data_IF_541002432655
#
_entry.id   IF_541002432655
#
_cell.length_a   1.000
_cell.length_b   1.000
_cell.length_c   1.000
_cell.angle_alpha   90.00
_cell.angle_beta   90.00
_cell.angle_gamma   90.00
#
_symmetry.space_group_name_H-M   'P 1'
#
loop_
_entity.id
_entity.type
_entity.pdbx_description
1 polymer ?
#
# COMPACT_ATOMS: atom_id res chain seq x y z
N UNK A 1 -18.97 -13.72 29.56
CA UNK A 1 -20.03 -12.82 28.98
C UNK A 1 -19.22 -11.72 27.65
N UNK A 2 -19.77 -11.22 26.63
CA UNK A 2 -18.55 -10.79 25.54
C UNK A 2 -18.84 -9.33 25.32
N UNK A 3 -17.94 -8.36 26.18
CA UNK A 3 -18.53 -6.99 25.29
C UNK A 3 -16.76 -5.95 25.40
N UNK A 4 -15.60 -6.72 25.81
CA UNK A 4 -14.32 -6.06 26.01
C UNK A 4 -13.78 -5.81 24.53
N UNK A 5 -14.01 -6.11 23.16
CA UNK A 5 -13.25 -5.76 22.29
C UNK A 5 -13.94 -4.74 21.37
N UNK A 6 -14.79 -3.82 21.46
CA UNK A 6 -15.06 -2.95 21.72
C UNK A 6 -15.37 -1.37 21.35
N UNK A 7 -14.02 -1.77 22.73
CA UNK A 7 -13.83 -0.32 23.69
C UNK A 7 -12.24 -0.21 23.47
N UNK A 8 -11.83 -0.99 22.96
CA UNK A 8 -10.25 -0.88 22.42
C UNK A 8 -9.97 -0.32 20.72
N UNK A 9 -11.37 -0.09 19.56
CA UNK A 9 -10.71 0.51 18.65
C UNK A 9 -11.46 1.98 18.92
N UNK A 10 -12.56 2.35 19.95
CA UNK A 10 -12.89 3.66 20.15
C UNK A 10 -11.80 4.31 20.86
N UNK A 11 -10.64 4.32 21.69
CA UNK A 11 -9.74 4.48 22.30
C UNK A 11 -8.30 5.14 21.54
N UNK A 12 -8.50 4.18 19.92
CA UNK A 12 -7.66 5.22 18.89
C UNK A 12 -7.69 5.98 18.20
N UNK A 13 -9.46 5.73 17.99
CA UNK A 13 -9.51 6.72 16.55
C UNK A 13 -9.57 8.50 17.92
N UNK A 14 -9.98 8.09 18.62
CA UNK A 14 -10.25 9.63 19.66
C UNK A 14 -8.32 10.13 19.25
N UNK A 15 -7.09 9.89 19.22
CA UNK A 15 -6.30 10.25 19.65
C UNK A 15 -5.70 11.50 17.94
N UNK A 16 -6.25 11.29 17.15
CA UNK A 16 -6.51 12.05 15.75
C UNK A 16 -7.15 13.16 15.13
N UNK A 17 -7.79 13.79 16.31
CA UNK A 17 -9.37 14.21 16.03
C UNK A 17 -9.64 15.53 17.10
N UNK A 18 -8.96 16.95 16.51
CA UNK A 18 -10.18 17.45 17.81
C UNK A 18 -11.62 17.61 17.62
N UNK A 19 -12.04 18.23 18.55
CA UNK A 19 -13.73 18.06 18.58
C UNK A 19 -14.33 19.12 17.41
N UNK A 20 -15.36 18.57 17.11
CA UNK A 20 -16.62 19.73 16.67
C UNK A 20 -17.20 18.74 15.37
N UNK A 21 -18.88 18.65 15.62
CA UNK A 21 -19.57 18.53 14.39
C UNK A 21 -19.28 17.86 13.30
N UNK A 22 -18.75 17.07 12.42
CA UNK A 22 -18.28 16.58 11.19
C UNK A 22 -18.09 15.15 11.06
N UNK A 23 -17.91 14.72 12.30
CA UNK A 23 -18.39 13.60 12.69
C UNK A 23 -18.81 12.19 11.90
N UNK A 24 -19.82 12.15 11.27
CA UNK A 24 -20.38 11.44 10.75
C UNK A 24 -20.19 11.18 9.28
N UNK A 25 -20.01 11.81 8.41
CA UNK A 25 -19.39 12.18 7.30
C UNK A 25 -17.90 11.77 7.48
N UNK A 26 -17.16 11.46 7.79
CA UNK A 26 -15.46 11.30 8.16
C UNK A 26 -15.34 10.14 8.68
N UNK A 27 -16.48 9.54 9.25
CA UNK A 27 -16.57 8.31 9.86
C UNK A 27 -16.86 7.08 8.71
N UNK A 28 -17.70 7.66 7.81
CA UNK A 28 -19.03 6.77 6.86
C UNK A 28 -17.82 6.82 5.72
N UNK A 29 -16.61 8.06 5.68
CA UNK A 29 -15.69 7.81 5.09
C UNK A 29 -14.45 6.49 4.70
N UNK A 30 -14.05 6.64 6.47
CA UNK A 30 -13.42 5.98 6.89
C UNK A 30 -13.51 4.34 6.83
N UNK A 31 -14.88 4.23 7.09
CA UNK A 31 -15.54 2.96 6.84
C UNK A 31 -15.83 2.31 5.60
N UNK A 32 -15.84 3.12 3.95
CA UNK A 32 -16.31 2.86 2.91
C UNK A 32 -14.55 2.42 2.32
N UNK A 33 -13.38 2.99 3.01
CA UNK A 33 -12.37 3.62 2.51
C UNK A 33 -11.70 1.59 2.85
N UNK A 34 -12.06 1.46 4.37
CA UNK A 34 -11.54 0.13 4.74
C UNK A 34 -12.22 -0.90 4.35
N UNK A 35 -13.30 -0.86 3.95
CA UNK A 35 -14.37 -2.00 2.97
C UNK A 35 -13.58 -1.82 1.87
N UNK A 36 -13.40 -0.95 1.39
CA UNK A 36 -12.68 -1.03 -0.35
C UNK A 36 -11.19 -1.51 -0.34
N UNK A 37 -10.87 -1.17 0.43
CA UNK A 37 -9.15 -1.91 0.91
C UNK A 37 -9.80 -3.20 0.98
N UNK A 38 -10.32 -3.57 2.03
CA UNK A 38 -10.58 -5.57 2.00
C UNK A 38 -11.12 -6.07 0.53
N UNK A 39 -12.17 -5.13 -0.23
CA UNK A 39 -12.21 -5.53 -1.77
C UNK A 39 -11.52 -5.88 -2.26
N UNK A 40 -11.02 -5.33 -2.21
CA UNK A 40 -9.21 -5.36 -2.70
C UNK A 40 -7.94 -6.34 -2.67
N UNK A 41 -8.33 -6.66 -1.60
CA UNK A 41 -7.49 -7.77 -0.82
C UNK A 41 -6.54 -7.49 -0.03
N UNK A 42 -6.27 -5.71 0.60
CA UNK A 42 -5.41 -5.04 1.10
C UNK A 42 -6.30 -4.70 2.38
N UNK A 43 -5.29 -5.03 3.30
CA UNK A 43 -5.51 -4.31 4.70
C UNK A 43 -5.25 -2.95 5.25
N UNK A 44 -5.86 -2.32 5.77
CA UNK A 44 -4.91 -0.95 6.31
C UNK A 44 -4.36 -0.77 7.38
N UNK A 45 -4.16 -2.12 8.15
CA UNK A 45 -3.23 -2.17 9.29
C UNK A 45 -2.10 -2.61 8.74
N UNK A 46 -2.20 -3.80 7.22
CA UNK A 46 -0.33 -3.95 7.06
C UNK A 46 0.25 -2.96 6.23
N UNK A 47 -0.93 -2.55 5.40
CA UNK A 47 -0.10 -0.98 4.81
C UNK A 47 0.65 0.08 5.70
N UNK A 48 -0.26 0.22 7.01
CA UNK A 48 0.59 0.68 7.73
C UNK A 48 1.98 0.23 8.39
N UNK A 49 1.69 -1.23 8.53
CA UNK A 49 3.32 -1.53 9.08
C UNK A 49 4.07 -2.01 7.86
N UNK A 50 3.93 -2.23 6.51
CA UNK A 50 4.67 -1.75 5.61
C UNK A 50 5.29 -0.63 5.23
N UNK A 51 4.46 0.66 5.62
CA UNK A 51 4.97 1.96 5.67
C UNK A 51 5.46 2.50 6.71
N UNK A 52 5.52 1.67 7.94
CA UNK A 52 6.81 1.94 8.68
C UNK A 52 7.78 0.99 8.11
N UNK A 53 7.83 0.43 7.77
CA UNK A 53 9.15 -0.71 6.92
C UNK A 53 9.86 0.01 5.80
N UNK A 54 9.11 0.33 5.15
CA UNK A 54 9.30 0.22 3.58
C UNK A 54 9.60 2.14 3.26
N UNK A 55 8.62 3.09 4.08
CA UNK A 55 8.48 4.51 3.92
C UNK A 55 9.90 4.85 4.68
N UNK A 56 10.62 4.30 5.23
CA UNK A 56 11.80 5.01 5.69
C UNK A 56 12.58 5.28 4.43
N UNK A 57 12.46 4.56 3.35
CA UNK A 57 13.62 4.28 1.93
C UNK A 57 13.18 5.78 1.28
N UNK A 58 14.05 6.62 1.12
CA UNK A 58 14.37 7.59 -0.07
C UNK A 58 14.11 7.19 -1.49
N UNK A 59 12.98 7.77 -2.21
CA UNK A 59 12.80 7.57 -3.35
C UNK A 59 13.59 8.80 -4.09
N UNK A 60 14.21 8.84 -5.30
CA UNK A 60 14.55 10.21 -6.10
C UNK A 60 13.12 10.56 -6.36
N UNK A 61 13.39 11.89 -6.27
CA UNK A 61 12.07 13.22 -6.68
C UNK A 61 11.87 13.07 -8.03
N UNK A 62 12.82 12.89 -9.04
CA UNK A 62 12.19 12.34 -10.45
C UNK A 62 11.74 11.19 -10.50
N UNK A 63 12.28 9.97 -9.81
CA UNK A 63 11.31 9.37 -9.87
C UNK A 63 9.84 9.34 -8.73
N UNK A 64 9.82 9.50 -8.45
CA UNK A 64 8.44 10.11 -7.58
C UNK A 64 7.68 10.63 -8.42
N UNK A 65 7.93 11.84 -8.95
CA UNK A 65 7.03 12.84 -10.14
C UNK A 65 6.66 11.66 -10.99
N UNK A 66 7.41 11.18 -11.93
CA UNK A 66 7.28 10.44 -13.10
C UNK A 66 6.14 9.46 -12.70
N UNK A 67 6.42 8.43 -11.64
CA UNK A 67 5.58 7.44 -10.95
C UNK A 67 4.14 8.04 -10.53
N UNK A 68 4.13 9.53 -9.88
CA UNK A 68 3.03 9.71 -9.72
C UNK A 68 2.19 10.78 -10.90
N UNK A 69 2.69 10.95 -11.94
CA UNK A 69 2.04 11.40 -13.43
C UNK A 69 1.47 10.28 -13.95
N UNK A 70 1.99 8.81 -14.29
CA UNK A 70 1.28 7.74 -14.76
C UNK A 70 0.44 7.69 -14.02
N UNK A 71 0.61 7.04 -12.58
CA UNK A 71 -0.32 6.23 -11.76
C UNK A 71 -1.54 7.00 -11.66
N UNK A 72 -1.32 8.53 -10.73
CA UNK A 72 -2.51 9.27 -10.68
C UNK A 72 -4.11 9.33 -12.11
N UNK A 73 -3.15 9.10 -13.52
CA UNK A 73 -4.36 9.65 -14.36
C UNK A 73 -5.01 7.96 -14.17
N UNK A 74 -6.68 8.31 -14.38
CA UNK A 74 -7.54 7.33 -14.25
C UNK A 74 -7.19 6.74 -16.06
N UNK A 75 -6.60 5.10 -15.65
CA UNK A 75 -6.33 4.50 -17.05
C UNK A 75 -7.34 4.53 -18.22
N UNK A 76 -7.29 4.53 -18.65
CA UNK A 76 -8.30 4.58 -20.38
C UNK A 76 -9.15 3.43 -20.27
N UNK A 77 -10.57 3.97 -20.81
CA UNK A 77 -10.89 2.83 -21.00
C UNK A 77 -11.07 1.68 -22.12
N UNK A 78 -10.55 -0.04 -21.62
CA UNK A 78 -10.48 -0.95 -22.54
C UNK A 78 -11.18 -1.60 -22.89
N UNK A 79 -12.12 -1.56 -24.06
CA UNK A 79 -12.93 -2.30 -24.70
C UNK A 79 -12.63 -3.68 -24.59
N UNK A 80 -12.47 -4.91 -23.49
CA UNK A 80 -12.47 -6.23 -23.76
C UNK A 80 -13.32 -7.12 -24.83
N UNK A 81 -14.74 -6.83 -24.96
CA UNK A 81 -15.98 -7.61 -25.78
C UNK A 81 -17.00 -6.32 -25.94
N UNK A 82 -18.05 -6.66 -26.37
CA UNK A 82 -19.10 -5.89 -26.68
C UNK A 82 -19.89 -5.55 -25.51
N UNK A 83 -20.11 -4.70 -24.93
CA UNK A 83 -20.67 -4.30 -23.57
C UNK A 83 -19.47 -4.91 -22.41
N UNK A 84 -18.47 -5.23 -22.21
CA UNK A 84 -17.36 -5.12 -21.23
C UNK A 84 -16.03 -4.31 -21.01
N UNK A 85 -16.20 -3.49 -20.50
CA UNK A 85 -15.13 -2.21 -20.77
C UNK A 85 -14.40 -2.33 -19.26
N UNK A 86 -12.78 -2.59 -19.42
CA UNK A 86 -12.59 -2.47 -18.43
C UNK A 86 -11.70 -0.69 -17.85
N UNK A 87 -11.64 -0.39 -16.78
CA UNK A 87 -11.59 0.56 -16.22
C UNK A 87 -11.09 0.50 -15.55
N UNK A 88 -9.55 1.61 -15.39
CA UNK A 88 -8.18 1.27 -14.90
C UNK A 88 -7.94 2.23 -13.99
N UNK A 89 -8.70 2.50 -13.03
CA UNK A 89 -8.78 3.84 -11.81
C UNK A 89 -7.65 3.54 -10.95
N UNK A 90 -7.15 4.63 -10.40
CA UNK A 90 -5.99 4.12 -9.64
C UNK A 90 -6.94 3.80 -8.06
N UNK A 91 -6.53 2.53 -7.99
CA UNK A 91 -7.18 1.73 -6.35
C UNK A 91 -6.91 2.80 -5.47
N UNK A 92 -7.99 1.93 -4.46
CA UNK A 92 -7.74 2.69 -2.91
C UNK A 92 -6.30 2.93 -2.19
N UNK A 93 -5.51 1.95 -2.45
CA UNK A 93 -3.73 1.95 -1.83
C UNK A 93 -3.26 3.10 -2.69
N UNK A 94 -3.38 2.96 -3.97
CA UNK A 94 -2.25 4.46 -4.46
C UNK A 94 -3.00 5.88 -4.44
N UNK A 95 -4.26 5.50 -4.33
CA UNK A 95 -5.12 6.99 -4.44
C UNK A 95 -5.05 7.50 -2.84
N UNK A 96 -4.87 7.01 -1.73
CA UNK A 96 -4.29 6.96 -0.84
C UNK A 96 -2.75 7.43 -0.58
N UNK A 97 -1.76 7.02 -0.90
CA UNK A 97 -0.41 6.75 -1.36
C UNK A 97 0.00 8.20 -2.15
N UNK A 98 -1.17 8.79 -2.89
CA UNK A 98 -1.65 9.92 -3.42
C UNK A 98 -1.78 11.62 -2.86
N UNK A 99 -2.36 10.80 -1.53
CA UNK A 99 -2.61 12.51 -0.97
C UNK A 99 -0.92 12.82 -0.67
N UNK A 100 -1.92 14.39 -0.09
CA UNK A 100 -0.46 15.05 0.22
C UNK A 100 -0.34 14.71 2.18
N UNK A 101 0.37 14.73 2.15
CA UNK A 101 1.50 13.81 3.39
C UNK A 101 1.65 12.49 3.86
N UNK A 102 0.96 11.87 2.73
CA UNK A 102 1.04 10.26 2.81
C UNK A 102 2.27 10.01 2.05
N UNK A 103 3.76 11.03 2.04
CA UNK A 103 4.57 10.73 0.84
C UNK A 103 5.45 8.89 1.17
N UNK A 104 5.36 9.08 2.79
CA UNK A 104 6.02 7.54 3.23
C UNK A 104 4.83 6.07 2.41
N UNK A 105 3.71 6.41 2.83
CA UNK A 105 2.83 5.28 1.81
C UNK A 105 3.41 5.10 0.13
N UNK A 106 3.36 6.59 -0.31
CA UNK A 106 3.93 6.69 -1.66
C UNK A 106 5.72 5.96 -1.75
N UNK A 107 6.25 5.91 -1.04
CA UNK A 107 7.39 5.33 -1.06
C UNK A 107 7.58 3.69 -0.87
N UNK A 108 6.63 3.41 0.16
CA UNK A 108 6.01 2.11 0.29
C UNK A 108 5.48 1.75 -1.28
N UNK A 109 4.27 1.91 -1.77
CA UNK A 109 3.80 1.62 -3.28
C UNK A 109 4.83 1.35 -4.14
N UNK A 110 5.48 2.45 -4.27
CA UNK A 110 6.60 2.61 -5.13
C UNK A 110 7.94 1.27 -5.53
N UNK A 111 8.04 0.97 -3.82
CA UNK A 111 9.01 -0.08 -3.42
C UNK A 111 8.49 -0.89 -3.80
N UNK A 112 6.98 -1.72 -3.02
CA UNK A 112 5.95 -2.29 -3.57
C UNK A 112 5.93 -3.06 -4.83
N UNK A 113 5.89 -2.27 -5.71
CA UNK A 113 4.93 -2.53 -6.91
C UNK A 113 6.42 -2.58 -7.88
N UNK A 114 7.68 -1.79 -7.39
CA UNK A 114 9.25 -2.65 -8.02
C UNK A 114 9.27 -4.05 -7.74
N UNK A 115 9.15 -4.23 -6.91
CA UNK A 115 9.82 -5.66 -6.11
C UNK A 115 8.69 -6.40 -6.51
N UNK A 116 7.36 -6.16 -6.93
CA UNK A 116 6.60 -7.16 -7.11
C UNK A 116 6.73 -7.63 -9.19
N UNK A 117 6.92 -6.26 -9.09
CA UNK A 117 7.34 -7.00 -10.92
C UNK A 117 8.46 -7.57 -11.28
N UNK A 118 9.34 -8.04 -9.92
CA UNK A 118 10.91 -8.50 -10.31
C UNK A 118 10.32 -9.51 -9.90
N UNK A 119 9.71 -10.13 -8.80
CA UNK A 119 9.71 -11.32 -7.71
C UNK A 119 8.35 -11.88 -7.81
N UNK A 120 7.77 -13.36 -8.18
CA UNK A 120 7.49 -14.01 -7.53
C UNK A 120 6.35 -13.17 -6.05
N UNK A 121 5.09 -12.57 -6.40
CA UNK A 121 4.62 -12.27 -5.13
C UNK A 121 4.62 -12.47 -3.85
N UNK A 122 4.03 -14.10 -3.95
CA UNK A 122 4.47 -15.23 -2.48
C UNK A 122 5.66 -15.35 -1.79
N UNK A 123 6.96 -15.70 -2.99
CA UNK A 123 8.00 -15.23 -2.82
C UNK A 123 8.64 -14.40 -2.35
N UNK A 124 8.62 -13.47 -2.69
CA UNK A 124 8.34 -11.55 -1.71
C UNK A 124 7.62 -11.68 -0.30
N UNK A 125 6.53 -12.11 -0.56
CA UNK A 125 5.70 -11.79 0.66
C UNK A 125 6.39 -12.65 1.62
N UNK A 126 6.74 -13.62 1.64
CA UNK A 126 7.50 -14.67 2.56
C UNK A 126 8.98 -14.01 2.92
N UNK A 127 9.76 -13.76 2.26
CA UNK A 127 10.84 -12.67 1.95
C UNK A 127 10.85 -11.31 3.26
N UNK A 128 9.88 -10.43 2.74
CA UNK A 128 8.86 -9.41 3.65
C UNK A 128 8.92 -9.89 5.04
N UNK A 129 7.89 -10.99 5.52
CA UNK A 129 7.19 -11.04 6.75
C UNK A 129 8.55 -11.98 7.46
N UNK A 130 9.54 -12.80 7.14
CA UNK A 130 10.94 -13.14 7.88
C UNK A 130 11.57 -12.01 7.89
N UNK A 131 12.02 -10.73 7.06
CA UNK A 131 12.41 -10.01 7.44
C UNK A 131 11.84 -8.73 8.55
N UNK A 132 10.73 -8.46 8.84
CA UNK A 132 10.11 -8.12 9.88
C UNK A 132 10.20 -8.50 10.83
N UNK A 133 10.27 -10.43 11.11
CA UNK A 133 10.24 -10.95 12.23
C UNK A 133 11.69 -10.82 12.60
N UNK A 134 12.85 -11.18 11.81
CA UNK A 134 14.23 -10.74 12.20
C UNK A 134 14.26 -9.41 12.86
N UNK A 135 13.86 -8.42 12.32
CA UNK A 135 13.43 -6.97 12.92
C UNK A 135 12.93 -7.17 14.14
N UNK A 136 11.61 -7.57 14.76
CA UNK A 136 11.45 -7.76 16.01
C UNK A 136 12.12 -8.62 17.08
N UNK A 137 12.96 -9.99 16.63
CA UNK A 137 13.69 -10.73 17.07
C UNK A 137 15.01 -9.94 17.58
N UNK A 138 15.21 -8.75 16.46
CA UNK A 138 15.95 -8.23 17.05
C UNK A 138 16.30 -6.64 18.07
N UNK A 139 14.49 -6.37 17.90
CA UNK A 139 14.57 -5.28 18.96
C UNK A 139 14.66 -4.69 20.33
N UNK A 140 15.15 -4.09 20.59
CA UNK A 140 16.29 -3.91 22.46
C UNK A 140 14.41 -4.13 22.87
N UNK A 141 14.36 -4.53 24.20
CA UNK A 141 13.30 -5.11 24.87
C UNK A 141 12.15 -4.59 24.84
N UNK A 142 12.70 -2.65 25.46
CA UNK A 142 11.67 -1.74 25.75
C UNK A 142 10.96 -1.14 24.05
N UNK A 143 11.47 -1.94 22.73
CA UNK A 143 10.66 -1.47 21.86
C UNK A 143 9.20 -2.39 21.91
N UNK A 144 8.17 -1.24 21.96
CA UNK A 144 7.03 -1.48 21.52
C UNK A 144 7.13 -1.69 19.73
N UNK A 145 7.10 -3.12 19.47
CA UNK A 145 6.91 -3.77 18.12
C UNK A 145 5.41 -3.73 17.81
N UNK A 146 4.84 -3.42 16.64
CA UNK A 146 3.55 -4.36 16.57
C UNK A 146 3.73 -5.78 16.11
N UNK A 147 2.56 -6.29 16.13
CA UNK A 147 2.53 -7.60 15.40
C UNK A 147 3.33 -7.65 14.05
N UNK A 148 3.90 -8.97 13.85
CA UNK A 148 4.21 -8.87 12.25
C UNK A 148 3.03 -9.59 11.56
N UNK A 149 2.42 -9.18 10.32
CA UNK A 149 1.46 -9.10 9.77
C UNK A 149 1.58 -10.39 9.07
N UNK A 150 0.68 -11.65 9.02
CA UNK A 150 0.44 -12.67 8.17
C UNK A 150 0.67 -12.58 6.80
N UNK A 151 1.59 -13.69 6.37
CA UNK A 151 2.34 -13.78 5.27
C UNK A 151 0.65 -13.39 3.77
N UNK A 152 -0.43 -14.03 3.54
CA UNK A 152 -1.56 -13.81 2.97
C UNK A 152 -1.85 -11.91 2.99
N UNK A 153 -1.76 -11.68 4.08
CA UNK A 153 -2.38 -10.41 4.50
C UNK A 153 -1.15 -9.36 3.68
N UNK A 154 0.56 -9.76 3.40
CA UNK A 154 1.06 -8.97 2.97
C UNK A 154 1.09 -9.27 1.39
N UNK A 155 0.98 -10.32 1.24
CA UNK A 155 0.65 -10.48 -0.57
C UNK A 155 -0.67 -10.10 -1.04
N UNK A 156 -1.71 -9.39 -0.15
CA UNK A 156 -2.60 -8.98 -0.97
C UNK A 156 -2.02 -7.55 -0.61
N UNK A 157 -1.52 -7.02 0.01
CA UNK A 157 -0.95 -5.46 -0.54
C UNK A 157 -0.07 -5.39 -1.35
N UNK A 158 0.56 -6.66 -1.45
CA UNK A 158 1.55 -6.80 -2.71
C UNK A 158 1.03 -6.83 -4.38
N UNK A 159 -0.19 -7.36 -4.14
CA UNK A 159 -1.03 -7.94 -4.98
C UNK A 159 -2.00 -6.51 -5.74
N UNK A 160 -2.05 -5.94 -4.59
CA UNK A 160 -3.40 -4.39 -4.70
C UNK A 160 -2.22 -3.46 -4.97
N UNK A 161 -0.84 -3.21 -4.74
CA UNK A 161 0.45 -2.70 -5.33
C UNK A 161 0.51 -2.66 -6.67
N UNK A 162 0.38 -3.98 -7.11
CA UNK A 162 1.06 -4.29 -8.74
C UNK A 162 -0.35 -4.09 -9.71
N UNK A 163 -1.56 -4.56 -9.19
CA UNK A 163 -2.57 -4.42 -10.08
C UNK A 163 -2.84 -2.39 -10.44
N UNK A 164 -3.11 -1.98 -8.70
CA UNK A 164 -3.49 -0.72 -8.93
C UNK A 164 -2.21 0.22 -9.62
N UNK A 165 -0.75 -0.26 -9.78
CA UNK A 165 0.07 0.58 -10.60
C UNK A 165 0.55 -0.12 -11.59
N UNK A 166 -0.07 -1.00 -12.43
CA UNK A 166 0.14 -1.81 -13.46
C UNK A 166 0.20 -0.63 -14.98
N UNK A 167 -0.33 0.32 -14.95
CA UNK A 167 0.50 1.41 -15.89
C UNK A 167 1.59 2.09 -15.95
N UNK A 168 2.36 1.98 -14.44
CA UNK A 168 3.50 2.10 -14.45
C UNK A 168 4.47 0.77 -14.99
N UNK A 169 4.87 1.03 -16.68
CA UNK A 169 5.97 -0.09 -17.05
C UNK A 169 7.14 -0.39 -16.81
N UNK A 170 7.33 -0.66 -15.20
CA UNK A 170 8.32 -1.22 -14.35
C UNK A 170 9.11 -1.89 -15.65
N UNK A 171 9.19 -2.90 -16.03
CA UNK A 171 9.73 -3.76 -16.95
C UNK A 171 10.38 -2.86 -18.48
N UNK A 172 9.86 -1.55 -19.17
CA UNK A 172 10.16 -0.85 -19.93
C UNK A 172 11.59 -0.15 -19.36
N UNK A 173 10.90 0.50 -18.01
CA UNK A 173 12.43 0.84 -17.45
C UNK A 173 13.53 0.39 -17.22
N UNK A 174 13.72 -1.29 -16.44
CA UNK A 174 14.46 -2.03 -16.47
C UNK A 174 15.19 -2.28 -17.38
N UNK A 175 14.25 -2.62 -18.49
CA UNK A 175 15.05 -2.75 -20.08
C UNK A 175 16.13 -1.97 -20.55
N UNK A 176 15.71 -0.43 -19.70
CA UNK A 176 16.04 1.11 -20.28
C UNK A 176 17.40 1.30 -19.60
N UNK A 177 16.94 0.68 -18.25
CA UNK A 177 18.31 0.74 -17.66
C UNK A 177 19.27 0.16 -17.66
N UNK A 178 19.26 -1.54 -17.82
CA UNK A 178 20.02 -2.76 -18.49
C UNK A 178 20.87 -2.26 -20.18
N UNK A 179 20.05 -1.96 -20.89
CA UNK A 179 20.76 -1.32 -22.40
C UNK A 179 21.57 -0.58 -21.59
N UNK A 180 21.59 0.73 -21.07
CA UNK A 180 22.46 2.01 -20.05
C UNK A 180 23.53 1.20 -19.65
N UNK A 181 23.21 0.12 -19.21
CA UNK A 181 24.67 -0.43 -18.38
C UNK A 181 25.05 -1.87 -19.02
N UNK A 182 24.75 -2.08 -20.29
CA UNK A 182 25.20 -3.28 -21.42
C UNK A 182 24.95 -4.41 -20.80
N UNK A 183 24.26 -4.61 -20.06
CA UNK A 183 23.14 -6.11 -19.92
C UNK A 183 22.38 -6.12 -21.16
#
# INVERSE_FOLDING_TARGET
MPFDSQFALSMEITRLVPLGGVINKAVDTVIKFARDLRNTGSDIMVEADLAEFFGRCRIARHMESSFRAVVAVPGGITDLCDGLELVTTPGPTVSRSLQSGQEHYLSTVIQCSLLASVHNTSSLAGAIVFAMEQRRDQAPPNAEFQSVPGHASVEGVLDACQEQTSQFRWSALLSSVAAKLGL
#
